data_IF_042872877901
#
_entry.id   IF_042872877901
#
_cell.length_a   1.000
_cell.length_b   1.000
_cell.length_c   1.000
_cell.angle_alpha   90.00
_cell.angle_beta   90.00
_cell.angle_gamma   90.00
#
_symmetry.space_group_name_H-M   'P 1'
#
loop_
_entity.id
_entity.type
_entity.pdbx_description
1 polymer ?
#
# COMPACT_ATOMS: atom_id res chain seq x y z
N UNK A 1 -19.99 11.73 -8.41
CA UNK A 1 -18.78 12.66 -8.04
C UNK A 1 -17.66 12.15 -8.04
N UNK A 2 -16.64 11.77 -8.25
CA UNK A 2 -15.23 10.71 -7.53
C UNK A 2 -15.17 11.82 -6.79
N UNK A 3 -14.37 11.24 -5.28
CA UNK A 3 -14.09 11.92 -4.39
C UNK A 3 -12.38 12.56 -4.73
N UNK A 4 -12.00 13.21 -4.34
CA UNK A 4 -10.35 14.13 -4.55
C UNK A 4 -10.11 13.55 -3.25
N UNK A 5 -8.63 13.44 -3.88
CA UNK A 5 -7.52 13.18 -2.56
C UNK A 5 -7.82 14.07 -1.23
N UNK A 6 -7.66 15.44 -1.76
CA UNK A 6 -7.81 16.35 -0.46
C UNK A 6 -9.26 16.28 0.12
N UNK A 7 -10.18 16.15 -0.20
CA UNK A 7 -11.50 15.78 -0.07
C UNK A 7 -11.43 14.51 0.99
N UNK A 8 -10.75 13.29 0.60
CA UNK A 8 -10.53 12.18 1.38
C UNK A 8 -9.72 11.76 2.32
N UNK A 9 -8.23 13.35 2.31
CA UNK A 9 -8.06 13.25 3.52
C UNK A 9 -8.77 14.05 4.59
N UNK A 10 -9.29 14.94 4.52
CA UNK A 10 -10.36 15.92 5.53
C UNK A 10 -11.77 14.83 6.06
N UNK A 11 -12.03 13.62 4.93
CA UNK A 11 -13.04 12.60 5.63
C UNK A 11 -12.44 11.97 7.01
N UNK A 12 -11.07 11.24 6.20
CA UNK A 12 -10.31 10.61 7.49
C UNK A 12 -9.64 11.46 8.30
N UNK A 13 -9.14 12.83 8.35
CA UNK A 13 -9.04 13.62 9.90
C UNK A 13 -10.28 13.64 10.35
N UNK A 14 -11.62 13.46 9.64
CA UNK A 14 -12.85 13.91 10.52
C UNK A 14 -13.67 12.79 11.09
N UNK A 15 -13.12 11.44 10.85
CA UNK A 15 -13.03 10.34 11.36
C UNK A 15 -12.22 9.80 12.43
N UNK A 16 -10.91 10.11 12.71
CA UNK A 16 -9.45 9.87 13.12
C UNK A 16 -10.27 11.31 14.43
N UNK A 17 -10.82 13.03 14.22
CA UNK A 17 -10.24 13.39 15.35
C UNK A 17 -11.68 14.49 15.21
N UNK A 18 -12.44 14.49 14.17
CA UNK A 18 -13.88 14.24 14.34
C UNK A 18 -14.45 13.75 15.85
N UNK A 19 -16.36 14.37 16.35
CA UNK A 19 -16.95 13.35 17.18
C UNK A 19 -18.67 13.55 16.86
N UNK A 20 -19.26 12.25 17.47
CA UNK A 20 -20.49 12.76 17.36
C UNK A 20 -21.24 12.09 16.29
N UNK A 21 -21.87 13.17 15.37
CA UNK A 21 -21.91 12.88 13.71
C UNK A 21 -21.35 12.97 12.89
N UNK A 22 -20.67 14.18 13.00
CA UNK A 22 -19.50 14.27 11.55
C UNK A 22 -18.02 12.86 11.90
N UNK A 23 -18.27 12.50 13.09
CA UNK A 23 -17.36 10.69 12.62
C UNK A 23 -18.23 9.82 12.11
N UNK A 24 -19.19 9.72 12.64
CA UNK A 24 -20.61 8.78 12.16
C UNK A 24 -21.17 8.67 10.33
N UNK A 25 -20.58 10.07 10.20
CA UNK A 25 -20.69 10.47 8.60
C UNK A 25 -19.70 10.06 7.95
N UNK A 26 -18.50 10.51 8.40
CA UNK A 26 -16.84 10.31 7.90
C UNK A 26 -16.87 8.75 7.94
N UNK A 27 -17.05 8.08 8.94
CA UNK A 27 -17.32 6.36 9.09
C UNK A 27 -18.14 5.63 7.88
N UNK A 28 -19.08 5.70 7.59
CA UNK A 28 -20.27 5.92 6.60
C UNK A 28 -19.63 6.02 4.97
N UNK A 29 -19.02 7.03 4.89
CA UNK A 29 -18.30 6.94 3.37
C UNK A 29 -16.98 6.55 3.26
N UNK A 30 -15.95 6.63 4.52
CA UNK A 30 -15.12 5.71 4.03
C UNK A 30 -15.51 4.24 3.84
N UNK A 31 -16.24 3.33 4.91
CA UNK A 31 -17.11 2.28 4.06
C UNK A 31 -17.35 1.96 3.29
N UNK A 32 -18.56 2.83 2.59
CA UNK A 32 -18.54 3.20 1.09
C UNK A 32 -17.42 3.27 0.34
N UNK A 33 -16.10 4.00 0.51
CA UNK A 33 -14.83 3.98 -0.10
C UNK A 33 -14.72 2.50 -0.52
N UNK A 34 -14.39 1.53 0.85
CA UNK A 34 -13.79 0.47 0.70
C UNK A 34 -14.75 -0.45 0.58
N UNK A 35 -15.72 -0.49 0.05
CA UNK A 35 -16.78 -1.25 -0.60
C UNK A 35 -16.77 -1.01 -2.13
N UNK A 36 -16.25 0.03 -2.42
CA UNK A 36 -16.64 0.63 -4.06
C UNK A 36 -15.18 -0.31 -4.95
N UNK A 37 -15.96 -0.84 -5.71
CA UNK A 37 -15.22 -1.74 -6.55
C UNK A 37 -13.82 -1.25 -7.71
N UNK A 38 -13.80 -0.14 -7.41
CA UNK A 38 -12.86 0.98 -8.46
C UNK A 38 -11.98 1.87 -7.42
N UNK A 39 -12.09 1.79 -6.29
CA UNK A 39 -11.29 2.33 -4.96
C UNK A 39 -9.79 1.92 -4.80
N UNK A 40 -9.39 0.91 -5.50
CA UNK A 40 -8.74 0.54 -5.73
C UNK A 40 -7.27 1.27 -6.72
N UNK A 41 -8.13 1.84 -7.61
CA UNK A 41 -7.69 2.29 -9.16
C UNK A 41 -7.18 4.13 -8.41
N UNK A 42 -7.90 4.58 -7.03
CA UNK A 42 -7.74 5.77 -6.73
C UNK A 42 -5.81 5.49 -5.71
N UNK A 43 -5.36 4.34 -5.32
CA UNK A 43 -4.63 4.38 -4.55
C UNK A 43 -3.07 4.67 -5.20
N UNK A 44 -2.47 4.88 -5.92
CA UNK A 44 -1.54 5.16 -6.66
C UNK A 44 -1.67 6.66 -6.52
N UNK A 45 -2.50 7.78 -6.77
CA UNK A 45 -2.50 8.98 -6.16
C UNK A 45 -2.84 9.18 -4.61
N UNK A 46 -3.63 8.16 -3.91
CA UNK A 46 -3.40 8.71 -1.93
C UNK A 46 -2.27 8.20 -1.80
N UNK A 47 -1.38 7.65 -1.90
CA UNK A 47 0.03 7.15 -1.33
C UNK A 47 0.61 8.17 -2.08
N UNK A 48 0.59 8.99 -3.30
CA UNK A 48 1.22 10.21 -3.80
C UNK A 48 0.74 11.36 -2.96
N UNK A 49 -0.24 11.36 -3.48
CA UNK A 49 -0.49 12.79 -3.06
C UNK A 49 -1.21 13.28 -1.48
N UNK A 50 -1.54 12.34 -1.08
CA UNK A 50 -2.38 12.06 0.10
C UNK A 50 -1.16 12.77 1.47
N UNK A 51 -1.43 13.99 1.69
CA UNK A 51 -1.14 14.53 2.97
C UNK A 51 -0.93 13.79 4.42
N UNK A 52 -2.13 13.12 4.73
CA UNK A 52 -2.42 12.45 6.23
C UNK A 52 -2.05 11.21 6.01
N UNK A 53 -1.27 10.20 6.72
CA UNK A 53 -0.78 9.13 6.75
C UNK A 53 -1.68 8.47 6.84
N UNK A 54 -3.14 8.63 7.72
CA UNK A 54 -4.00 7.54 7.61
C UNK A 54 -4.72 7.21 6.34
N UNK A 55 -4.73 8.14 5.95
CA UNK A 55 -5.45 8.29 4.11
C UNK A 55 -4.38 6.79 3.75
N UNK A 56 -3.06 7.04 3.83
CA UNK A 56 -2.01 6.25 3.19
C UNK A 56 -2.63 4.71 3.60
N UNK A 57 -2.63 4.80 4.83
CA UNK A 57 -3.40 3.39 5.26
C UNK A 57 -4.30 2.66 4.97
N UNK A 58 -5.69 3.25 4.38
CA UNK A 58 -6.48 3.45 4.14
C UNK A 58 -6.50 2.71 2.50
N UNK A 59 -5.78 3.84 1.79
CA UNK A 59 -4.96 3.41 0.32
C UNK A 59 -4.85 1.71 0.51
N UNK A 60 -4.19 1.91 1.16
CA UNK A 60 -2.92 0.17 1.35
C UNK A 60 -4.29 -0.52 1.77
N UNK A 61 -5.11 -0.76 2.65
CA UNK A 61 -6.17 -1.57 3.18
C UNK A 61 -7.32 -1.77 2.51
N UNK A 62 -7.46 -0.43 1.07
CA UNK A 62 -8.17 -1.04 0.09
C UNK A 62 -7.25 -2.23 -0.99
N UNK A 63 -6.28 -1.54 -1.24
CA UNK A 63 -5.12 -2.85 -2.02
C UNK A 63 -5.11 -4.28 -1.50
N UNK A 64 -4.82 -3.85 -0.29
CA UNK A 64 -4.62 -5.36 0.36
C UNK A 64 -5.83 -6.36 -0.02
N UNK A 65 -6.94 -5.89 0.37
CA UNK A 65 -8.55 -6.25 0.37
C UNK A 65 -8.64 -7.00 -1.13
N UNK A 66 -8.03 -6.28 -2.07
CA UNK A 66 -8.73 -6.30 -3.57
C UNK A 66 -7.29 -8.29 -3.84
N UNK A 67 -6.34 -7.56 -3.50
CA UNK A 67 -4.97 -8.56 -3.95
C UNK A 67 -5.90 -9.49 -2.69
N UNK A 68 -6.30 -9.88 -1.89
CA UNK A 68 -6.69 -11.34 -1.13
C UNK A 68 -8.19 -11.15 -1.54
N UNK A 69 -8.86 -10.45 -2.62
CA UNK A 69 -10.40 -11.27 -2.69
C UNK A 69 -10.49 -11.37 -4.45
N UNK A 70 -9.87 -10.62 -5.61
CA UNK A 70 -9.78 -9.97 -6.86
C UNK A 70 -8.51 -10.91 -7.64
N UNK A 71 -7.45 -10.40 -6.68
CA UNK A 71 -6.16 -10.66 -7.65
C UNK A 71 -6.59 -11.56 -8.73
N UNK A 72 -6.87 -12.62 -9.08
CA UNK A 72 -7.10 -13.49 -9.28
C UNK A 72 -7.83 -13.36 -10.94
N UNK A 73 -8.64 -12.31 -10.87
CA UNK A 73 -9.83 -11.60 -11.89
C UNK A 73 -9.75 -10.68 -12.12
N UNK A 74 -8.26 -10.06 -11.98
CA UNK A 74 -7.78 -8.57 -12.32
C UNK A 74 -6.86 -8.88 -13.63
N UNK A 75 -7.11 -8.02 -14.64
CA UNK A 75 -6.08 -7.95 -16.07
C UNK A 75 -4.49 -8.32 -15.00
N UNK A 76 -3.92 -9.26 -16.47
CA UNK A 76 -2.96 -9.41 -15.94
C UNK A 76 -1.92 -7.66 -15.96
N UNK A 77 -2.14 -7.03 -16.67
CA UNK A 77 -1.43 -5.34 -16.83
C UNK A 77 -1.57 -4.88 -15.74
N UNK A 78 -2.47 -4.99 -14.85
CA UNK A 78 -3.25 -4.31 -13.77
C UNK A 78 -2.81 -5.08 -12.41
N UNK A 79 -2.34 -6.21 -12.31
CA UNK A 79 -1.77 -6.86 -11.43
C UNK A 79 0.24 -6.27 -11.64
N UNK A 80 0.15 -6.50 -12.27
CA UNK A 80 1.87 -6.50 -12.86
C UNK A 80 1.95 -4.51 -12.60
N UNK A 81 0.93 -3.54 -12.89
CA UNK A 81 1.15 -2.07 -12.20
C UNK A 81 1.15 -2.65 -11.06
N UNK A 82 0.05 -2.71 -10.16
CA UNK A 82 0.01 -2.60 -8.88
C UNK A 82 1.39 -3.70 -8.33
N UNK A 83 1.60 -4.07 -8.79
CA UNK A 83 2.88 -5.07 -8.18
C UNK A 83 4.12 -3.99 -8.34
N UNK A 84 4.51 -3.52 -9.78
CA UNK A 84 5.38 -2.46 -9.86
C UNK A 84 5.58 -1.03 -8.51
N UNK A 85 4.07 -0.84 -9.04
CA UNK A 85 4.03 0.31 -7.78
C UNK A 85 4.16 0.17 -6.25
N UNK A 86 4.02 -0.92 -5.68
CA UNK A 86 4.56 -1.18 -4.47
C UNK A 86 5.73 -1.55 -4.15
N UNK A 87 6.76 -2.34 -5.16
CA UNK A 87 7.88 -2.70 -5.16
C UNK A 87 8.66 -1.03 -5.33
N UNK A 88 8.21 -0.23 -6.26
CA UNK A 88 9.23 1.34 -6.49
C UNK A 88 8.34 2.27 -5.09
N UNK A 89 7.25 2.15 -4.31
CA UNK A 89 7.18 2.85 -3.39
C UNK A 89 7.83 2.37 -2.30
N UNK A 90 8.13 1.17 -2.58
CA UNK A 90 8.99 0.31 -0.97
C UNK A 90 10.19 0.93 -1.04
N UNK A 91 10.67 0.81 -1.97
CA UNK A 91 12.62 1.37 -2.56
C UNK A 91 12.29 2.49 -1.94
N UNK A 92 11.15 3.53 -2.65
CA UNK A 92 11.24 5.18 -2.48
C UNK A 92 11.32 5.36 -0.91
N UNK A 93 10.54 4.69 0.14
CA UNK A 93 10.32 4.94 1.96
C UNK A 93 11.75 4.14 2.51
N UNK A 94 12.33 3.33 1.74
CA UNK A 94 13.75 2.87 2.32
C UNK A 94 14.75 3.21 1.53
N UNK A 95 15.21 4.25 0.83
CA UNK A 95 15.53 5.33 0.64
C UNK A 95 17.10 5.40 1.31
N UNK A 96 16.64 6.10 2.30
CA UNK A 96 17.68 6.20 3.06
C UNK A 96 17.00 6.41 4.91
N UNK A 97 17.56 6.26 5.89
CA UNK A 97 17.41 5.68 7.06
C UNK A 97 16.48 6.63 7.89
N UNK A 98 16.44 7.93 7.15
CA UNK A 98 15.80 8.95 7.98
C UNK A 98 14.24 8.76 6.94
N UNK A 99 14.02 8.65 6.23
CA UNK A 99 12.44 7.96 5.60
C UNK A 99 12.06 7.19 5.86
N UNK A 100 13.15 5.89 6.27
CA UNK A 100 12.37 4.50 7.15
C UNK A 100 12.54 5.00 8.38
N UNK A 101 12.76 5.78 9.24
CA UNK A 101 12.25 6.18 10.72
C UNK A 101 10.82 6.86 10.72
N UNK A 102 10.99 7.90 9.43
CA UNK A 102 9.73 8.74 9.79
C UNK A 102 8.47 7.64 9.00
N UNK A 103 8.91 7.20 7.75
CA UNK A 103 7.54 6.42 7.43
C UNK A 103 7.64 4.98 8.06
N UNK A 104 7.92 4.66 9.19
CA UNK A 104 8.12 2.74 9.39
C UNK A 104 7.11 2.40 9.70
N UNK A 105 5.83 2.98 10.26
CA UNK A 105 4.30 2.06 9.96
C UNK A 105 3.91 2.48 8.84
N UNK A 106 4.68 3.06 7.60
CA UNK A 106 3.63 3.01 6.62
C UNK A 106 4.34 1.95 5.91
N UNK A 107 5.90 1.66 5.93
CA UNK A 107 6.70 0.73 5.23
C UNK A 107 6.28 -0.73 5.57
N UNK A 108 6.05 -0.67 7.20
CA UNK A 108 6.03 -1.81 7.42
C UNK A 108 4.45 -2.33 6.63
N UNK A 109 3.77 -1.50 6.98
CA UNK A 109 2.46 -1.98 5.97
C UNK A 109 2.21 -2.32 3.81
N UNK A 110 2.99 -1.56 3.81
CA UNK A 110 3.45 -1.39 2.20
C UNK A 110 4.25 -2.91 2.53
N UNK A 111 5.25 -3.52 3.34
CA UNK A 111 6.06 -4.79 3.69
C UNK A 111 5.11 -5.86 3.23
N UNK A 112 3.99 -5.63 4.22
CA UNK A 112 2.76 -6.88 4.29
C UNK A 112 1.66 -7.11 3.15
N UNK A 113 1.43 -5.74 2.22
CA UNK A 113 0.87 -5.70 0.80
C UNK A 113 1.50 -6.62 0.03
N UNK A 114 3.05 -6.68 0.12
CA UNK A 114 3.93 -6.96 -1.03
C UNK A 114 3.98 -8.48 -0.72
N UNK A 115 3.67 -9.08 0.60
CA UNK A 115 3.88 -10.33 0.84
C UNK A 115 2.39 -10.86 0.40
N UNK A 116 1.39 -10.12 0.36
CA UNK A 116 -0.35 -10.92 -0.23
C UNK A 116 0.30 -10.78 -1.46
N UNK A 117 1.25 -10.22 -2.35
CA UNK A 117 1.44 -10.21 -3.52
C UNK A 117 1.88 -11.34 -4.08
N UNK A 118 3.03 -11.74 -3.33
CA UNK A 118 4.23 -12.57 -3.35
C UNK A 118 3.23 -13.91 -2.92
N UNK A 119 2.36 -13.97 -2.26
CA UNK A 119 1.72 -15.08 -1.85
C UNK A 119 0.40 -15.51 -3.30
N UNK A 120 0.57 -14.64 -3.49
CA UNK A 120 -0.79 -14.92 -4.91
C UNK A 120 0.16 -15.19 -6.78
N UNK A 121 1.46 -14.20 -6.37
CA UNK A 121 2.13 -14.62 -7.71
C UNK A 121 3.48 -15.72 -7.73
N UNK A 122 4.04 -15.94 -6.27
CA UNK A 122 5.67 -16.48 -6.47
C UNK A 122 4.95 -18.03 -5.61
N UNK A 123 5.72 -18.44 -6.37
CA UNK A 123 6.66 -18.79 -7.33
C UNK A 123 6.28 -18.31 -8.78
N UNK A 124 5.34 -19.23 -9.04
CA UNK A 124 5.06 -19.62 -10.89
C UNK A 124 5.25 -18.11 -11.50
N UNK A 125 4.30 -17.01 -11.04
CA UNK A 125 4.01 -15.87 -11.85
C UNK A 125 5.35 -14.71 -11.42
N UNK A 126 5.99 -14.81 -10.52
CA UNK A 126 7.03 -14.09 -10.41
C UNK A 126 8.54 -14.92 -9.68
N UNK A 127 9.32 -15.83 -10.42
CA UNK A 127 10.34 -16.93 -10.02
C UNK A 127 11.41 -15.89 -9.84
N UNK A 128 11.50 -15.03 -10.29
CA UNK A 128 12.52 -13.81 -10.43
C UNK A 128 13.05 -13.18 -8.67
N UNK A 129 11.96 -12.93 -8.34
CA UNK A 129 11.48 -12.33 -7.24
C UNK A 129 12.68 -12.14 -5.73
N UNK A 130 13.42 -13.62 -5.49
CA UNK A 130 14.64 -13.56 -4.35
C UNK A 130 15.83 -13.06 -5.24
N UNK A 131 16.05 -13.39 -6.55
CA UNK A 131 16.90 -12.64 -7.23
C UNK A 131 17.40 -11.14 -7.17
N UNK A 132 15.55 -10.71 -7.81
CA UNK A 132 15.77 -9.49 -7.63
C UNK A 132 15.64 -8.63 -6.18
N UNK A 133 15.28 -9.40 -5.34
CA UNK A 133 15.29 -8.79 -3.78
C UNK A 133 16.85 -8.96 -3.24
N UNK A 134 17.88 -9.91 -3.44
CA UNK A 134 18.87 -9.87 -3.15
C UNK A 134 20.48 -9.21 -4.43
N UNK A 135 19.62 -8.77 -5.35
CA UNK A 135 20.44 -7.36 -5.97
C UNK A 135 20.01 -6.31 -5.52
N UNK A 136 18.56 -5.59 -4.94
CA UNK A 136 18.61 -4.63 -4.78
C UNK A 136 19.35 -4.37 -3.00
N UNK A 137 19.36 -5.69 -2.84
CA UNK A 137 20.16 -5.45 -1.65
C UNK A 137 21.43 -4.47 -1.37
N UNK A 138 22.27 -4.78 -2.78
CA UNK A 138 23.47 -3.97 -3.23
C UNK A 138 23.36 -2.71 -3.16
N UNK A 139 22.11 -2.22 -3.60
CA UNK A 139 21.92 -0.55 -3.55
C UNK A 139 21.56 0.23 -2.93
N UNK A 140 21.11 -0.30 -1.63
CA UNK A 140 21.51 1.17 0.04
C UNK A 140 21.35 0.01 0.99
N UNK A 141 22.25 0.44 2.06
CA UNK A 141 22.16 -0.56 3.55
C UNK A 141 20.81 -0.56 4.16
N UNK A 142 19.89 0.98 3.76
CA UNK A 142 18.52 1.22 4.39
C UNK A 142 17.16 0.04 3.41
N UNK A 143 17.87 -0.06 1.95
CA UNK A 143 16.97 -1.08 1.44
C UNK A 143 17.16 -2.63 1.89
N UNK A 144 18.57 -2.34 2.11
CA UNK A 144 18.78 -4.25 2.70
C UNK A 144 18.54 -4.71 3.98
N UNK A 145 18.25 -3.44 4.80
CA UNK A 145 17.28 -4.20 6.46
C UNK A 145 16.20 -4.11 6.03
N UNK A 146 15.19 -2.99 5.38
CA UNK A 146 14.08 -3.64 4.73
C UNK A 146 13.40 -4.62 3.64
N UNK A 147 14.17 -5.30 3.07
CA UNK A 147 14.38 -6.83 2.61
C UNK A 147 14.40 -7.90 3.29
N UNK A 148 15.56 -7.65 4.67
CA UNK A 148 15.74 -8.69 5.29
C UNK A 148 14.32 -8.54 6.33
N UNK A 149 13.78 -7.75 6.42
CA UNK A 149 12.02 -8.01 7.08
C UNK A 149 10.92 -8.17 6.05
N UNK A 150 10.98 -8.29 4.71
CA UNK A 150 10.54 -8.64 4.04
C UNK A 150 10.51 -10.18 4.32
N UNK A 151 11.65 -10.73 3.81
CA UNK A 151 12.11 -11.98 4.26
C UNK A 151 11.52 -12.49 4.99
N UNK A 152 11.75 -11.80 5.94
CA UNK A 152 11.35 -12.28 7.56
C UNK A 152 9.63 -12.79 7.77
N UNK A 153 9.25 -11.61 7.07
CA UNK A 153 7.43 -11.65 6.81
C UNK A 153 7.15 -12.79 5.50
N UNK A 154 7.70 -13.21 4.68
CA UNK A 154 7.49 -14.36 3.78
C UNK A 154 7.72 -15.93 4.48
N UNK A 155 8.66 -16.03 5.79
CA UNK A 155 9.21 -17.18 6.41
C UNK A 155 7.56 -17.70 7.49
#
# INVERSE_FOLDING_TARGET
>A
MAITIPELDEIVRSFYEGRGEQQKQAQATLNQFKEDQDSWLLVDKILAEATYPQTKFLGLQVLDNVIMTRWKVLPRDQCQGIRNFVVQFIIQCSSSEETMKEQKTLLNKLNLVLISILKQEWPHNWPTFINEIITSCHSSLSICENNMVILRLLS
#
